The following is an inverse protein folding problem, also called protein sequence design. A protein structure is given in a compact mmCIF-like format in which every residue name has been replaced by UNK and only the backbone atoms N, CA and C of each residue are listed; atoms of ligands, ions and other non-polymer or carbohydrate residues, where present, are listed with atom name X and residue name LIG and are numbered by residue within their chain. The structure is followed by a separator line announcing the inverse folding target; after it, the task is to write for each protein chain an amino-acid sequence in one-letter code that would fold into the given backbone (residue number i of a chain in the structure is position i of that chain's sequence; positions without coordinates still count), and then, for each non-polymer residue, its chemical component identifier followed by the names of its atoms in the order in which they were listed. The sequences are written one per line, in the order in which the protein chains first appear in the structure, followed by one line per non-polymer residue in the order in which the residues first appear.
data_IF_621490845783
#
_entry.id   IF_621490845783
#
_cell.length_a   1.000
_cell.length_b   1.000
_cell.length_c   1.000
_cell.angle_alpha   90.00
_cell.angle_beta   90.00
_cell.angle_gamma   90.00
#
_symmetry.space_group_name_H-M   'P 1'
#
loop_
_entity.id
_entity.type
_entity.pdbx_description
1 polymer ?
#
# COMPACT_ATOMS: atom_id res chain seq x y z
N UNK A 1 5.13 11.38 15.34
CA UNK A 1 5.57 11.79 13.39
C UNK A 1 6.25 11.14 13.22
N UNK A 2 6.48 10.85 12.00
CA UNK A 2 7.16 10.31 10.73
C UNK A 2 8.83 10.91 10.80
N UNK A 3 9.77 10.43 11.23
CA UNK A 3 11.28 10.57 11.39
C UNK A 3 11.61 11.18 10.16
N UNK A 4 10.91 11.75 9.44
CA UNK A 4 11.51 12.68 7.82
C UNK A 4 10.40 13.53 6.86
N UNK A 5 10.33 14.45 6.87
CA UNK A 5 9.81 14.89 5.92
C UNK A 5 9.16 14.57 4.49
N UNK A 6 9.94 13.87 3.90
CA UNK A 6 9.48 13.09 3.15
C UNK A 6 8.67 11.70 3.47
N UNK A 7 8.81 11.40 4.64
CA UNK A 7 7.47 10.04 4.90
C UNK A 7 6.72 10.99 4.73
N UNK A 8 6.01 12.36 4.94
CA UNK A 8 4.88 12.42 5.35
C UNK A 8 4.77 12.50 3.37
N UNK A 9 3.45 11.63 3.43
CA UNK A 9 2.99 11.97 1.77
C UNK A 9 1.44 11.76 1.93
N UNK A 10 0.43 11.94 0.85
CA UNK A 10 -1.06 11.75 0.41
C UNK A 10 -0.73 10.29 -0.40
N UNK A 11 -1.11 9.74 -0.12
CA UNK A 11 -1.39 8.52 -0.86
C UNK A 11 -2.96 8.23 -1.37
N UNK A 12 -3.49 8.77 -2.53
CA UNK A 12 -4.83 8.19 -3.33
C UNK A 12 -5.37 6.54 -2.75
N UNK A 13 -6.30 6.52 -2.20
CA UNK A 13 -7.47 5.25 -2.20
C UNK A 13 -8.39 5.41 -2.35
N UNK A 14 -7.92 3.79 -3.30
CA UNK A 14 -9.38 3.20 -4.09
C UNK A 14 -10.56 3.27 -3.62
N UNK A 15 -11.76 3.19 -3.86
CA UNK A 15 -13.14 3.80 -3.78
C UNK A 15 -13.82 2.18 -2.37
N UNK A 16 -12.90 0.88 -3.02
CA UNK A 16 -13.19 -0.05 -2.07
C UNK A 16 -12.36 0.07 -0.79
N UNK A 17 -11.60 0.44 -0.80
CA UNK A 17 -10.96 0.96 0.34
C UNK A 17 -11.73 2.23 1.25
N UNK A 18 -11.74 3.37 0.40
CA UNK A 18 -12.29 4.38 1.67
C UNK A 18 -13.87 3.44 1.77
N UNK A 19 -15.15 2.46 0.64
CA UNK A 19 -15.85 2.28 1.77
C UNK A 19 -15.60 1.47 2.80
N UNK A 20 -14.19 0.72 2.75
CA UNK A 20 -14.17 -0.46 3.53
C UNK A 20 -13.89 0.47 5.29
N UNK A 21 -12.86 1.57 5.03
CA UNK A 21 -12.71 2.69 6.09
C UNK A 21 -13.72 3.18 6.61
N UNK A 22 -14.68 3.60 6.12
CA UNK A 22 -16.22 4.33 6.86
C UNK A 22 -16.79 3.41 7.26
N UNK A 23 -17.10 1.90 6.70
CA UNK A 23 -17.88 1.05 7.73
C UNK A 23 -16.85 0.22 8.79
N UNK A 24 -15.48 0.74 9.05
CA UNK A 24 -14.38 0.60 10.21
C UNK A 24 -14.59 1.35 10.97
N UNK A 25 -15.14 3.23 10.65
CA UNK A 25 -15.17 3.87 11.06
C UNK A 25 -16.74 4.01 12.01
N UNK A 26 -17.43 3.52 11.46
CA UNK A 26 -19.11 3.25 12.43
C UNK A 26 -18.96 2.11 13.12
N UNK A 27 -17.87 1.05 12.95
CA UNK A 27 -17.99 -0.04 13.71
C UNK A 27 -17.06 0.57 15.18
N UNK A 28 -16.13 1.42 14.41
CA UNK A 28 -15.32 1.51 15.93
C UNK A 28 -15.86 2.92 16.90
N UNK A 29 -16.92 3.84 16.42
CA UNK A 29 -18.12 4.69 16.92
C UNK A 29 -19.14 3.43 17.81
N UNK A 30 -19.35 2.32 17.18
CA UNK A 30 -20.03 1.54 18.14
C UNK A 30 -19.07 1.19 19.59
N UNK A 31 -17.85 0.62 19.24
CA UNK A 31 -17.07 0.23 20.45
C UNK A 31 -16.88 1.16 21.19
N UNK A 32 -16.86 2.39 20.93
CA UNK A 32 -16.73 3.75 21.64
C UNK A 32 -18.02 4.23 22.49
N UNK A 33 -18.90 4.17 22.09
CA UNK A 33 -20.25 3.80 22.93
C UNK A 33 -20.23 2.95 23.71
N UNK A 34 -19.57 1.71 23.20
CA UNK A 34 -19.79 0.55 24.44
C UNK A 34 -19.25 0.98 25.68
N UNK A 35 -18.11 1.19 25.66
CA UNK A 35 -17.11 1.44 26.02
C UNK A 35 -16.87 2.56 27.14
N UNK A 36 -18.18 3.64 26.82
CA UNK A 36 -18.24 4.66 27.28
C UNK A 36 -17.00 5.61 27.94
N UNK A 37 -16.83 5.60 29.60
CA UNK A 37 -15.67 6.42 29.55
C UNK A 37 -14.88 5.75 30.06
N UNK A 38 -14.16 4.65 30.13
CA UNK A 38 -13.37 3.53 29.77
C UNK A 38 -12.34 3.84 28.33
N UNK A 39 -13.22 4.50 27.46
CA UNK A 39 -12.88 4.83 25.86
C UNK A 39 -11.60 6.24 25.82
N UNK A 40 -10.50 5.39 25.48
CA UNK A 40 -9.33 6.93 25.49
C UNK A 40 -9.79 7.34 24.08
N UNK A 41 -9.83 8.49 23.70
CA UNK A 41 -9.97 9.18 22.90
C UNK A 41 -9.02 9.78 21.85
N UNK A 42 -7.74 8.89 21.29
CA UNK A 42 -7.01 9.56 20.84
C UNK A 42 -6.82 9.55 19.39
N UNK A 43 -7.84 9.96 18.75
CA UNK A 43 -8.29 9.93 17.21
C UNK A 43 -7.44 9.18 16.43
N UNK A 44 -7.50 7.72 16.84
CA UNK A 44 -6.68 6.96 15.75
C UNK A 44 -7.63 6.35 14.88
N UNK A 45 -7.16 6.15 13.62
CA UNK A 45 -8.25 5.16 12.56
C UNK A 45 -8.24 4.33 12.80
N UNK A 46 -6.78 3.51 13.53
CA UNK A 46 -7.13 1.87 14.46
C UNK A 46 -6.61 2.16 15.62
N UNK A 47 -7.67 2.03 16.06
CA UNK A 47 -7.33 1.86 17.59
C UNK A 47 -7.29 0.13 18.53
N UNK A 48 -7.25 -0.03 19.69
CA UNK A 48 -7.98 -0.97 20.69
C UNK A 48 -9.28 -1.34 21.38
N UNK A 49 -9.55 -2.02 21.48
CA UNK A 49 -11.30 -1.90 22.24
C UNK A 49 -11.32 -0.57 22.79
N UNK A 50 -10.42 0.22 23.41
CA UNK A 50 -10.57 1.01 24.36
C UNK A 50 -9.85 1.70 23.73
N UNK A 51 -9.72 1.99 23.01
CA UNK A 51 -9.24 3.47 22.13
C UNK A 51 -7.74 3.76 21.91
N UNK A 52 -6.68 2.66 22.52
CA UNK A 52 -5.45 3.12 22.71
C UNK A 52 -4.85 2.89 21.39
N UNK A 53 -3.67 2.79 21.57
CA UNK A 53 -3.02 2.54 20.49
C UNK A 53 -3.13 1.23 20.24
N UNK A 54 -2.64 0.03 18.69
CA UNK A 54 -2.23 -0.76 18.36
C UNK A 54 -0.78 -1.29 18.80
N UNK A 55 -0.42 -2.29 19.44
CA UNK A 55 0.70 -3.19 19.49
C UNK A 55 1.13 -3.58 18.39
N UNK A 56 2.08 -3.67 17.62
CA UNK A 56 2.65 -4.48 16.59
C UNK A 56 2.99 -6.34 16.84
N UNK A 57 3.13 -6.74 17.50
CA UNK A 57 2.95 -7.80 18.25
C UNK A 57 1.67 -8.29 17.98
N UNK A 58 0.92 -7.67 18.57
CA UNK A 58 -0.80 -7.58 18.62
C UNK A 58 -1.56 -7.94 16.98
N UNK A 59 -1.00 -6.99 16.47
CA UNK A 59 -1.46 -7.09 15.24
C UNK A 59 -1.21 -8.32 14.28
N UNK A 60 0.21 -8.72 14.54
CA UNK A 60 1.09 -9.55 13.95
C UNK A 60 0.36 -10.99 14.60
N UNK A 61 -0.31 -11.31 15.73
CA UNK A 61 -0.40 -12.63 16.30
C UNK A 61 -1.72 -12.54 15.82
N UNK A 62 -2.61 -11.73 16.42
CA UNK A 62 -4.22 -11.83 16.27
C UNK A 62 -4.84 -11.77 14.95
N UNK A 63 -4.22 -11.12 14.02
CA UNK A 63 -4.40 -10.53 12.75
C UNK A 63 -3.76 -11.12 11.58
N UNK A 64 -2.66 -10.83 11.42
CA UNK A 64 -1.91 -10.84 10.04
C UNK A 64 -1.44 -12.22 9.57
N UNK A 65 -1.33 -12.86 11.03
CA UNK A 65 -0.63 -14.35 10.80
C UNK A 65 -2.01 -15.17 10.76
N UNK A 66 -3.15 -15.09 11.57
CA UNK A 66 -4.52 -16.08 10.98
C UNK A 66 -4.88 -15.35 9.52
N UNK A 67 -4.54 -14.53 8.96
CA UNK A 67 -4.68 -13.96 7.61
C UNK A 67 -4.18 -15.14 6.80
N UNK A 68 -2.45 -14.98 6.85
CA UNK A 68 -2.10 -15.55 6.38
C UNK A 68 -2.00 -17.39 6.13
N UNK A 69 -2.23 -17.62 7.23
CA UNK A 69 -3.12 -18.92 7.64
C UNK A 69 -4.19 -19.38 6.70
N UNK A 70 -5.28 -18.55 6.67
CA UNK A 70 -6.49 -18.64 5.96
C UNK A 70 -6.35 -18.87 4.78
N UNK A 71 -5.23 -17.83 4.19
CA UNK A 71 -4.50 -17.82 2.52
C UNK A 71 -4.06 -19.00 2.24
N UNK A 72 -3.36 -19.81 2.90
CA UNK A 72 -2.50 -20.74 2.48
C UNK A 72 -1.16 -20.60 2.42
N UNK A 73 -1.12 -18.86 2.75
CA UNK A 73 0.54 -18.67 2.59
C UNK A 73 1.20 -18.96 3.51
N UNK A 74 2.74 -19.18 3.44
CA UNK A 74 3.64 -19.37 4.13
C UNK A 74 4.03 -18.31 5.05
N UNK A 75 3.82 -18.73 6.86
CA UNK A 75 4.18 -17.73 7.53
C UNK A 75 5.62 -16.92 7.98
N UNK A 76 6.09 -17.44 7.22
CA UNK A 76 7.99 -16.51 6.99
C UNK A 76 7.26 -15.08 6.40
N UNK A 77 6.07 -15.23 5.68
CA UNK A 77 5.45 -13.85 5.36
C UNK A 77 6.03 -12.76 6.42
N UNK A 78 6.35 -11.54 6.11
CA UNK A 78 6.75 -10.71 7.17
C UNK A 78 5.41 -9.39 6.42
N UNK A 79 5.12 -8.39 7.64
CA UNK A 79 3.97 -7.61 7.67
C UNK A 79 4.59 -6.31 6.10
N UNK A 80 6.06 -6.36 6.29
CA UNK A 80 7.16 -5.21 5.03
C UNK A 80 7.03 -5.89 3.60
N UNK A 81 7.21 -7.15 3.89
CA UNK A 81 6.69 -8.13 2.50
C UNK A 81 5.75 -7.42 1.81
N UNK A 82 4.61 -6.93 2.23
CA UNK A 82 3.56 -6.79 1.49
C UNK A 82 3.68 -5.05 0.81
N UNK A 83 4.94 -4.53 1.33
CA UNK A 83 5.63 -2.88 0.70
C UNK A 83 6.44 -3.56 -0.40
N UNK A 84 6.68 -4.44 -0.46
CA UNK A 84 7.53 -5.06 -1.61
C UNK A 84 6.89 -5.72 -2.55
N UNK A 85 5.26 -6.19 -2.13
CA UNK A 85 4.68 -7.08 -3.35
C UNK A 85 3.91 -5.81 -3.82
N UNK A 86 3.75 -4.91 -3.12
CA UNK A 86 2.77 -3.34 -4.08
C UNK A 86 3.80 -3.09 -4.81
N UNK A 87 5.27 -2.73 -4.31
CA UNK A 87 6.17 -2.41 -5.63
C UNK A 87 6.13 -2.97 -6.54
N UNK A 88 6.27 -4.34 -6.31
CA UNK A 88 6.15 -5.40 -7.79
C UNK A 88 4.95 -5.16 -8.56
N UNK A 89 4.05 -5.13 -7.94
CA UNK A 89 2.89 -5.58 -9.05
C UNK A 89 2.46 -3.35 -9.43
N UNK A 90 2.61 -2.76 -8.80
CA UNK A 90 2.73 -1.68 -9.52
C UNK A 90 3.55 -1.57 -10.89
N UNK A 91 5.16 -1.96 -10.43
CA UNK A 91 6.43 -2.05 -11.98
C UNK A 91 5.69 -2.97 -13.03
N UNK A 92 5.23 -4.34 -12.65
CA UNK A 92 4.81 -5.35 -13.19
C UNK A 92 3.41 -4.92 -14.11
N UNK A 93 2.64 -3.74 -13.68
CA UNK A 93 1.47 -3.15 -14.41
C UNK A 93 1.73 -1.81 -15.11
N UNK A 94 3.62 -1.89 -15.28
CA UNK A 94 4.05 -0.54 -15.70
C UNK A 94 3.90 0.80 -15.58
N UNK A 95 3.80 0.78 -14.43
CA UNK A 95 3.77 2.28 -13.49
C UNK A 95 5.27 2.66 -13.36
N UNK A 96 4.99 3.81 -13.32
CA UNK A 96 6.22 4.54 -13.50
C UNK A 96 7.02 4.37 -12.23
N UNK A 97 8.23 4.15 -12.54
CA UNK A 97 9.18 3.94 -11.16
C UNK A 97 8.91 4.90 -9.98
N UNK A 98 8.97 6.50 -10.41
CA UNK A 98 9.57 7.40 -9.72
C UNK A 98 7.53 7.87 -9.27
N UNK A 99 6.83 7.24 -9.65
CA UNK A 99 5.27 7.26 -8.80
C UNK A 99 5.26 6.35 -7.47
N UNK A 100 6.28 4.66 -8.10
CA UNK A 100 6.24 3.87 -6.75
C UNK A 100 6.92 4.35 -6.36
N UNK A 101 8.01 5.07 -6.01
CA UNK A 101 9.09 5.56 -5.43
C UNK A 101 8.21 6.55 -4.02
N UNK A 102 7.37 7.46 -4.65
CA UNK A 102 6.56 8.31 -3.94
C UNK A 102 5.90 7.82 -2.99
N UNK A 103 4.92 7.10 -3.80
CA UNK A 103 4.07 6.39 -2.91
C UNK A 103 4.60 5.19 -2.13
N UNK A 104 6.20 4.46 -2.01
CA UNK A 104 6.59 3.97 -1.21
C UNK A 104 7.09 5.31 0.27
N UNK A 105 7.13 6.54 -0.44
CA UNK A 105 8.29 7.47 0.44
C UNK A 105 9.64 6.75 0.45
N UNK A 106 10.25 6.84 -0.78
CA UNK A 106 11.59 6.41 -0.86
C UNK A 106 12.40 7.75 -0.88
N UNK A 107 13.12 8.42 -0.28
CA UNK A 107 14.12 9.11 -0.37
C UNK A 107 14.72 9.52 -1.66
N UNK A 108 14.93 8.38 -2.99
CA UNK A 108 15.96 8.24 -3.42
C UNK A 108 14.91 7.33 -4.33
N UNK A 109 14.66 7.45 -5.68
CA UNK A 109 14.33 6.62 -6.82
C UNK A 109 15.21 5.28 -7.03
N UNK A 110 16.50 5.66 -7.16
CA UNK A 110 17.64 4.88 -6.75
C UNK A 110 17.11 3.64 -5.90
N UNK A 111 17.02 3.70 -5.26
CA UNK A 111 16.40 2.90 -4.20
C UNK A 111 15.57 2.08 -4.40
N UNK A 112 14.39 2.52 -5.60
CA UNK A 112 13.52 1.94 -6.18
C UNK A 112 13.70 0.90 -7.57
N UNK A 113 14.47 1.52 -8.40
CA UNK A 113 15.23 0.93 -9.03
C UNK A 113 15.84 -0.22 -8.71
N UNK A 114 16.77 -0.41 -8.00
CA UNK A 114 18.45 -1.29 -7.25
C UNK A 114 17.10 -2.53 -6.87
N UNK A 115 16.61 -2.11 -5.71
CA UNK A 115 15.36 -3.27 -5.68
C UNK A 115 14.83 -3.83 -5.91
N UNK A 116 14.08 -3.13 -7.60
CA UNK A 116 13.27 -3.91 -8.44
C UNK A 116 13.39 -4.20 -9.54
N UNK A 117 15.00 -3.86 -9.92
CA UNK A 117 15.20 -3.95 -11.43
C UNK A 117 14.83 -5.29 -12.23
N UNK A 118 14.72 -6.64 -11.58
CA UNK A 118 14.20 -8.04 -11.51
C UNK A 118 13.13 -7.58 -12.34
N UNK A 119 12.11 -6.51 -11.92
CA UNK A 119 10.58 -6.33 -12.82
C UNK A 119 10.77 -5.52 -13.89
N UNK A 120 11.85 -4.66 -14.10
CA UNK A 120 11.74 -3.96 -15.38
C UNK A 120 12.26 -4.08 -16.65
N UNK A 121 12.77 -5.79 -17.00
CA UNK A 121 13.09 -5.87 -18.20
C UNK A 121 12.19 -6.02 -18.75
N UNK A 122 10.89 -6.19 -19.22
CA UNK A 122 9.95 -6.14 -19.57
C UNK A 122 9.16 -4.62 -20.20
N UNK A 123 10.23 -3.48 -19.72
CA UNK A 123 9.63 -2.03 -19.91
C UNK A 123 10.57 -1.38 -21.54
N UNK A 124 11.65 -2.25 -21.61
CA UNK A 124 12.57 -1.69 -22.74
C UNK A 124 11.76 -2.15 -24.07
N UNK A 125 11.40 -3.94 -24.04
CA UNK A 125 10.50 -4.12 -25.10
C UNK A 125 9.16 -3.49 -25.61
N UNK A 126 8.18 -2.93 -23.95
CA UNK A 126 7.09 -2.11 -24.52
C UNK A 126 7.35 -0.89 -24.48
N UNK A 127 8.55 -0.48 -24.43
CA UNK A 127 8.84 0.86 -25.17
C UNK A 127 9.57 0.97 -26.48
N UNK A 128 10.17 0.08 -27.26
CA UNK A 128 10.17 -0.08 -28.52
C UNK A 128 9.04 -0.40 -29.84
N UNK A 129 7.62 -1.25 -28.91
CA UNK A 129 6.74 -1.20 -29.72
C UNK A 129 5.81 -0.07 -29.86
N UNK A 130 5.90 1.42 -28.90
CA UNK A 130 5.05 2.01 -28.69
C UNK A 130 5.58 3.11 -29.28
N UNK A 131 7.23 2.70 -29.36
CA UNK A 131 7.82 4.11 -30.19
C UNK A 131 7.99 3.80 -31.80
N UNK A 132 7.32 2.55 -32.11
CA UNK A 132 7.87 1.80 -33.56
C UNK A 132 5.64 1.89 -33.80
N UNK A 133 4.88 1.66 -33.21
CA UNK A 133 3.82 2.67 -33.36
C UNK A 133 3.19 4.10 -33.87
N UNK A 134 4.07 4.60 -32.65
CA UNK A 134 4.28 5.97 -32.62
C UNK A 134 4.59 7.04 -34.07
N UNK A 135 5.70 5.98 -34.24
CA UNK A 135 6.40 6.38 -35.41
C UNK A 135 5.97 5.73 -37.12
N UNK A 136 5.26 4.86 -36.85
CA UNK A 136 4.84 4.25 -38.44
C UNK A 136 3.39 3.56 -38.25
N UNK A 137 2.62 3.70 -37.02
CA UNK A 137 1.21 3.58 -37.21
C UNK A 137 0.50 5.01 -37.65
N UNK A 138 0.15 5.24 -39.42
CA UNK A 138 -0.09 6.64 -39.53
C UNK A 138 -1.64 6.66 -38.70
N UNK A 139 -1.49 7.75 -38.04
CA UNK A 139 -2.93 8.56 -37.13
C UNK A 139 -3.91 8.41 -38.75
N UNK A 140 -4.81 7.34 -38.84
CA UNK A 140 -5.90 8.03 -39.67
C UNK A 140 -6.65 8.86 -39.06
N UNK A 141 -6.20 10.40 -39.90
CA UNK A 141 -7.02 10.99 -40.02
C UNK A 141 -8.24 10.91 -41.04
N UNK A 142 -9.59 11.10 -40.75
CA UNK A 142 -10.22 11.06 -41.13
C UNK A 142 -11.11 12.80 -41.35
#
# INVERSE_FOLDING_TARGET
EPKTPKSRRNIPLPASIVRSLVSHKARQGEQKLKAGKEYENNDLVFATRNGGPLMRRNILRSHFRPILKKAGLPASIRLYDLRHTCATLLLAANEHPKVVSERLGHSNITLTLDTYSHVLPSMQQGASEKLERMLFEKTGTV
#
